data_IF_895956648389
#
_entry.id   IF_895956648389
#
_cell.length_a   1.000
_cell.length_b   1.000
_cell.length_c   1.000
_cell.angle_alpha   90.00
_cell.angle_beta   90.00
_cell.angle_gamma   90.00
#
_symmetry.space_group_name_H-M   'P 1'
#
loop_
_entity.id
_entity.type
_entity.pdbx_description
1 polymer ?
#
# COMPACT_ATOMS: atom_id res chain seq x y z
N UNK A 1 -38.31 -27.78 14.41
CA UNK A 1 -37.44 -26.73 14.87
C UNK A 1 -36.45 -25.49 14.02
N UNK A 2 -36.99 -24.76 13.40
CA UNK A 2 -36.29 -24.10 12.10
C UNK A 2 -35.35 -23.08 12.79
N UNK A 3 -33.60 -24.15 12.37
CA UNK A 3 -32.23 -23.27 12.84
C UNK A 3 -32.26 -21.89 12.63
N UNK A 4 -32.20 -20.70 13.01
CA UNK A 4 -32.47 -19.61 12.99
C UNK A 4 -31.04 -19.03 11.94
N UNK A 5 -30.63 -19.27 10.96
CA UNK A 5 -29.32 -18.98 10.59
C UNK A 5 -29.07 -17.39 10.89
N UNK A 6 -28.27 -16.69 12.14
CA UNK A 6 -27.69 -15.39 12.35
C UNK A 6 -27.37 -15.54 11.01
N UNK A 7 -27.22 -14.46 10.53
CA UNK A 7 -27.19 -14.10 9.10
C UNK A 7 -25.53 -13.86 9.02
N UNK A 8 -24.73 -14.51 8.38
CA UNK A 8 -23.06 -14.71 8.86
C UNK A 8 -22.55 -13.19 8.57
N UNK A 9 -22.09 -12.16 9.67
CA UNK A 9 -21.68 -10.59 8.90
C UNK A 9 -20.67 -11.21 7.68
N UNK A 10 -20.93 -10.60 6.69
CA UNK A 10 -19.70 -10.96 5.10
C UNK A 10 -18.20 -10.82 5.93
N UNK A 11 -17.45 -11.71 5.48
CA UNK A 11 -16.54 -11.11 5.62
C UNK A 11 -15.77 -10.36 5.30
N UNK A 12 -14.86 -9.39 5.87
CA UNK A 12 -14.17 -7.93 6.06
C UNK A 12 -13.12 -8.03 4.44
N UNK A 13 -13.86 -7.19 3.56
CA UNK A 13 -13.20 -7.26 2.01
C UNK A 13 -12.07 -6.00 2.13
N UNK A 14 -11.08 -6.26 1.52
CA UNK A 14 -10.19 -5.11 1.29
C UNK A 14 -9.64 -5.16 0.31
N UNK A 15 -9.86 -4.49 -0.80
CA UNK A 15 -8.90 -4.20 -2.14
C UNK A 15 -7.98 -3.20 -2.03
N UNK A 16 -6.69 -3.17 -2.55
CA UNK A 16 -5.55 -2.60 -2.03
C UNK A 16 -5.01 -2.36 -3.97
N UNK A 17 -5.58 -0.93 -4.23
CA UNK A 17 -5.52 -0.84 -5.72
C UNK A 17 -3.77 0.11 -5.76
N UNK A 18 -2.50 -1.15 -6.50
CA UNK A 18 -1.69 -0.30 -6.61
C UNK A 18 -1.04 0.20 -7.73
N UNK A 19 -0.29 1.34 -7.52
CA UNK A 19 0.60 2.10 -9.09
C UNK A 19 1.40 0.31 -9.85
N UNK A 20 2.12 0.05 -9.22
CA UNK A 20 3.09 -1.16 -9.64
C UNK A 20 3.27 -2.87 -9.34
N UNK A 21 4.24 -2.81 -9.60
CA UNK A 21 4.57 -4.12 -9.59
C UNK A 21 5.10 -5.15 -8.17
N UNK A 22 6.00 -3.92 -8.05
CA UNK A 22 6.83 -3.85 -6.41
C UNK A 22 5.74 -3.85 -5.52
N UNK A 23 4.89 -3.06 -5.33
CA UNK A 23 3.28 -2.75 -4.46
C UNK A 23 2.94 -4.40 -4.54
N UNK A 24 2.43 -4.66 -5.60
CA UNK A 24 1.57 -5.74 -5.78
C UNK A 24 2.30 -6.56 -5.02
N UNK A 25 3.05 -6.82 -5.55
CA UNK A 25 4.23 -8.42 -4.89
C UNK A 25 4.13 -8.82 -3.61
N UNK A 26 4.62 -7.11 -3.03
CA UNK A 26 4.77 -6.69 -1.66
C UNK A 26 3.37 -7.23 -0.97
N UNK A 27 2.30 -6.18 -1.03
CA UNK A 27 1.25 -6.94 -0.47
C UNK A 27 0.41 -8.45 -0.84
N UNK A 28 0.95 -8.87 -1.94
CA UNK A 28 0.63 -10.50 -1.77
C UNK A 28 1.29 -11.19 -0.97
N UNK A 29 2.79 -10.72 -0.53
CA UNK A 29 3.85 -11.56 -0.06
C UNK A 29 2.84 -11.43 1.58
N UNK A 30 2.77 -10.04 1.99
CA UNK A 30 2.41 -9.93 2.98
C UNK A 30 0.77 -10.73 3.40
N UNK A 31 -0.13 -10.64 2.73
CA UNK A 31 -1.15 -11.36 2.85
C UNK A 31 -1.19 -12.82 2.87
N UNK A 32 -0.11 -13.57 2.34
CA UNK A 32 0.29 -14.70 2.49
C UNK A 32 0.80 -14.68 4.38
N UNK A 33 1.36 -14.36 4.77
CA UNK A 33 2.34 -14.08 5.78
C UNK A 33 1.13 -13.82 6.90
N UNK A 34 0.85 -12.77 6.70
CA UNK A 34 -0.50 -12.63 7.77
C UNK A 34 -1.74 -13.51 7.77
N UNK A 35 -1.74 -14.16 7.14
CA UNK A 35 -3.06 -15.36 7.72
C UNK A 35 -4.62 -14.99 8.15
N UNK A 36 -4.77 -13.85 7.19
CA UNK A 36 -6.01 -13.26 8.52
C UNK A 36 -7.09 -14.31 7.23
N UNK A 37 -8.02 -14.79 8.80
CA UNK A 37 -9.03 -16.01 7.99
C UNK A 37 -10.41 -15.32 7.66
N UNK A 38 -10.36 -13.77 8.56
CA UNK A 38 -11.61 -13.34 8.16
C UNK A 38 -11.82 -12.34 7.45
N UNK A 39 -10.65 -11.86 6.81
CA UNK A 39 -9.92 -10.86 5.91
C UNK A 39 -10.11 -11.46 4.77
N UNK A 40 -10.99 -11.11 3.78
CA UNK A 40 -10.85 -11.03 2.01
C UNK A 40 -9.87 -9.61 1.44
N UNK A 41 -8.40 -10.04 1.37
CA UNK A 41 -7.63 -8.65 0.27
C UNK A 41 -7.57 -9.40 -0.68
N UNK A 42 -7.90 -8.36 -1.74
CA UNK A 42 -7.32 -8.73 -3.30
C UNK A 42 -6.72 -7.47 -3.33
N UNK A 43 -5.61 -7.71 -4.22
CA UNK A 43 -4.25 -6.91 -4.70
C UNK A 43 -4.26 -6.98 -6.07
N UNK A 44 -4.49 -5.07 -6.55
CA UNK A 44 -4.34 -4.99 -8.23
C UNK A 44 -3.25 -3.88 -8.55
N UNK A 45 -2.25 -4.12 -9.37
CA UNK A 45 -2.17 -3.02 -10.32
C UNK A 45 -3.09 -2.43 -11.05
N UNK A 46 -3.11 -0.86 -10.65
CA UNK A 46 -4.46 -0.39 -11.80
C UNK A 46 -4.05 0.35 -12.92
N UNK A 47 -4.19 0.02 -14.02
CA UNK A 47 -4.10 -0.48 -15.60
C UNK A 47 -4.66 0.21 -16.36
N UNK A 48 -5.99 1.15 -15.61
CA UNK A 48 -7.07 2.15 -16.86
C UNK A 48 -6.68 3.22 -16.90
N UNK A 49 -6.88 4.10 -18.04
CA UNK A 49 -6.92 5.03 -18.73
C UNK A 49 -7.01 6.41 -17.86
N UNK A 50 -7.36 6.35 -16.35
CA UNK A 50 -7.87 7.51 -15.58
C UNK A 50 -6.37 8.43 -15.53
N UNK A 51 -7.07 9.75 -15.70
CA UNK A 51 -5.36 10.17 -15.41
C UNK A 51 -4.62 11.08 -13.80
N UNK A 52 -5.84 10.31 -13.08
CA UNK A 52 -5.10 10.50 -11.47
C UNK A 52 -4.95 8.71 -11.69
N UNK A 53 -4.15 8.51 -10.29
CA UNK A 53 -4.46 7.01 -9.07
C UNK A 53 -6.00 6.90 -8.66
N UNK A 54 -6.48 8.04 -8.18
CA UNK A 54 -8.16 7.71 -7.75
C UNK A 54 -8.68 7.23 -8.80
N UNK A 55 -8.72 8.13 -9.90
CA UNK A 55 -9.50 7.95 -11.01
C UNK A 55 -9.06 6.58 -11.61
N UNK A 56 -7.86 6.27 -12.13
CA UNK A 56 -8.35 4.74 -12.54
C UNK A 56 -8.55 3.54 -11.21
N UNK A 57 -8.40 4.01 -10.40
CA UNK A 57 -9.06 2.88 -8.96
C UNK A 57 -10.52 3.40 -9.16
N UNK A 58 -11.43 3.92 -8.98
CA UNK A 58 -12.78 4.25 -9.45
C UNK A 58 -12.89 3.57 -10.23
N UNK A 59 -12.53 3.96 -12.04
CA UNK A 59 -12.79 2.40 -13.15
C UNK A 59 -13.08 1.71 -13.48
N UNK A 60 -11.54 1.59 -12.29
CA UNK A 60 -11.47 -0.31 -12.01
C UNK A 60 -12.65 -1.18 -11.34
N UNK A 61 -13.14 -0.05 -10.38
CA UNK A 61 -14.08 -0.89 -9.07
C UNK A 61 -15.37 -0.50 -10.42
N UNK A 62 -15.87 0.42 -10.81
CA UNK A 62 -17.21 0.14 -11.85
C UNK A 62 -16.92 -0.75 -12.78
N UNK A 63 -15.95 -0.82 -13.49
CA UNK A 63 -15.78 -1.38 -14.96
C UNK A 63 -15.58 -2.83 -14.70
N UNK A 64 -14.82 -3.34 -13.39
CA UNK A 64 -14.88 -5.03 -12.84
C UNK A 64 -15.63 -5.39 -11.85
N UNK A 65 -16.49 -6.46 -12.21
CA UNK A 65 -17.24 -6.83 -11.20
C UNK A 65 -16.63 -7.85 -9.96
N UNK A 66 -15.05 -8.24 -10.63
CA UNK A 66 -14.49 -8.71 -9.16
C UNK A 66 -14.00 -7.89 -8.10
N UNK A 67 -14.37 -6.64 -8.44
CA UNK A 67 -14.01 -5.20 -7.96
C UNK A 67 -15.46 -4.65 -6.89
N UNK A 68 -16.00 -5.63 -7.17
CA UNK A 68 -17.98 -4.74 -6.85
C UNK A 68 -17.68 -4.87 -5.36
N UNK A 69 -17.98 -3.24 -4.84
CA UNK A 69 -17.92 -3.01 -3.31
C UNK A 69 -19.60 -3.17 -2.84
N UNK A 70 -19.01 -3.99 -1.40
CA UNK A 70 -20.54 -3.76 -0.28
C UNK A 70 -19.90 -2.64 1.40
N UNK A 71 -21.06 -3.23 1.67
CA UNK A 71 -20.72 -2.23 3.10
C UNK A 71 -19.72 -2.43 3.87
N UNK A 72 -18.83 -4.16 3.76
CA UNK A 72 -17.86 -3.86 4.47
C UNK A 72 -16.71 -4.39 3.66
N UNK A 73 -16.66 -3.78 2.46
CA UNK A 73 -15.76 -3.15 1.41
C UNK A 73 -14.57 -2.20 1.56
N UNK A 74 -13.93 -2.20 2.09
CA UNK A 74 -12.59 -1.12 2.42
C UNK A 74 -11.71 -1.11 1.07
N UNK A 75 -11.41 -0.15 0.24
CA UNK A 75 -10.58 0.59 -0.81
C UNK A 75 -9.30 1.63 -0.25
N UNK A 76 -7.81 0.98 -0.40
CA UNK A 76 -6.99 1.29 -0.54
C UNK A 76 -6.31 1.91 -1.68
N UNK A 77 -6.08 2.80 -2.11
CA UNK A 77 -5.21 3.40 -3.26
C UNK A 77 -4.09 3.54 -2.69
N UNK A 78 -2.86 2.93 -3.54
CA UNK A 78 -1.34 2.94 -2.59
C UNK A 78 -0.49 3.61 -4.30
N UNK A 79 -0.15 4.44 -4.35
CA UNK A 79 0.86 5.08 -4.87
C UNK A 79 1.87 5.97 -4.42
N UNK A 80 3.15 6.20 -5.65
CA UNK A 80 4.14 7.66 -4.91
C UNK A 80 3.95 8.56 -5.37
N UNK A 81 4.67 9.48 -5.10
CA UNK A 81 4.50 10.59 -5.15
C UNK A 81 5.03 11.61 -6.64
N UNK A 82 6.15 10.48 -7.10
CA UNK A 82 6.56 10.95 -8.08
C UNK A 82 6.31 12.44 -8.71
N UNK A 83 6.20 12.44 -10.08
CA UNK A 83 6.30 13.69 -10.24
C UNK A 83 5.07 14.68 -10.01
N UNK A 84 4.07 14.67 -9.16
CA UNK A 84 3.47 15.09 -9.16
C UNK A 84 3.15 16.31 -8.27
N UNK A 85 2.77 17.21 -8.76
CA UNK A 85 2.63 18.83 -7.74
C UNK A 85 1.74 18.51 -6.54
N UNK A 86 2.58 19.20 -5.50
CA UNK A 86 1.25 19.55 -3.94
C UNK A 86 0.08 19.68 -4.08
N UNK A 87 -0.48 20.26 -5.67
CA UNK A 87 -1.74 21.13 -5.61
C UNK A 87 -2.68 19.60 -6.34
N UNK A 88 -1.71 18.60 -7.34
CA UNK A 88 -2.67 17.49 -7.94
C UNK A 88 -2.33 16.62 -6.84
N UNK A 89 -1.40 16.88 -5.71
CA UNK A 89 -2.13 15.57 -4.52
C UNK A 89 -3.54 15.82 -3.81
N UNK A 90 -3.05 16.85 -2.83
CA UNK A 90 -4.60 17.58 -3.05
C UNK A 90 -5.93 17.59 -3.30
N UNK A 91 -6.00 17.51 -4.43
CA UNK A 91 -7.11 17.38 -5.48
C UNK A 91 -7.39 15.65 -5.34
N UNK A 92 -6.32 14.68 -5.75
CA UNK A 92 -6.26 13.44 -5.55
C UNK A 92 -6.84 12.88 -3.93
N UNK A 93 -6.06 13.61 -2.95
CA UNK A 93 -6.76 13.20 -1.54
C UNK A 93 -8.09 13.33 -1.24
N UNK A 94 -8.58 15.01 -1.45
CA UNK A 94 -9.69 15.27 -1.65
C UNK A 94 -10.69 14.39 -2.40
N UNK A 95 -10.29 14.04 -3.62
CA UNK A 95 -11.22 13.06 -4.74
C UNK A 95 -11.34 11.41 -4.07
N UNK A 96 -10.17 11.03 -3.46
CA UNK A 96 -10.19 9.68 -2.61
C UNK A 96 -11.29 10.01 -1.23
N UNK A 97 -11.42 10.74 -0.71
CA UNK A 97 -12.41 11.06 0.43
C UNK A 97 -13.87 10.93 0.36
N UNK A 98 -13.92 11.63 -1.11
CA UNK A 98 -14.88 12.03 -1.63
C UNK A 98 -15.43 10.39 -1.89
N UNK A 99 -14.66 9.60 -2.49
CA UNK A 99 -14.69 8.15 -3.18
C UNK A 99 -14.96 6.94 -1.83
N UNK A 100 -14.76 7.96 -0.39
CA UNK A 100 -14.42 6.72 0.64
C UNK A 100 -13.03 5.34 0.29
N UNK A 101 -12.23 5.88 -0.20
CA UNK A 101 -10.76 5.05 -0.64
C UNK A 101 -9.56 5.88 0.61
N UNK A 102 -9.13 4.78 1.34
CA UNK A 102 -7.74 5.44 2.07
C UNK A 102 -6.78 5.03 0.81
N UNK A 103 -5.63 5.93 1.96
CA UNK A 103 -4.51 6.06 0.61
C UNK A 103 -3.20 5.71 1.62
N UNK A 104 -2.37 4.91 0.60
CA UNK A 104 -0.98 4.35 1.35
C UNK A 104 0.00 5.22 0.29
N UNK A 105 0.66 5.99 0.38
CA UNK A 105 1.19 7.10 -0.50
C UNK A 105 2.53 6.85 0.34
N UNK A 106 4.03 7.43 -0.27
CA UNK A 106 5.65 7.28 -0.26
C UNK A 106 5.74 8.64 -0.97
N UNK A 107 6.42 9.15 -0.40
CA UNK A 107 7.37 10.48 -0.42
C UNK A 107 9.09 9.90 -0.74
N UNK A 108 9.71 9.87 -1.70
CA UNK A 108 9.11 10.09 -3.66
C UNK A 108 9.04 8.68 -4.07
N UNK A 109 9.31 7.11 -3.45
CA UNK A 109 9.08 6.34 -4.02
C UNK A 109 8.56 5.15 -2.73
N UNK A 110 8.01 3.74 -3.53
CA UNK A 110 7.79 3.09 -2.52
C UNK A 110 9.12 2.08 -1.51
N UNK A 111 10.15 2.48 -2.32
CA UNK A 111 11.33 1.39 -1.60
C UNK A 111 11.37 2.34 -0.20
N UNK A 112 11.33 3.27 0.14
CA UNK A 112 11.59 3.92 1.05
C UNK A 112 10.88 3.19 2.37
N UNK A 113 9.46 2.42 2.19
CA UNK A 113 9.09 1.80 3.05
C UNK A 113 9.73 0.25 3.02
N UNK A 114 9.95 -0.29 1.64
CA UNK A 114 10.98 -1.53 1.75
C UNK A 114 12.13 -1.16 3.06
N UNK A 115 13.12 0.03 2.53
CA UNK A 115 14.20 0.32 3.48
C UNK A 115 13.85 0.40 4.72
N UNK A 116 12.60 0.62 5.26
CA UNK A 116 12.41 0.79 6.54
C UNK A 116 12.60 -0.81 7.18
N UNK A 117 12.16 -1.82 6.17
CA UNK A 117 12.27 -3.27 6.92
C UNK A 117 14.12 -3.43 7.59
N UNK A 118 14.88 -2.49 7.28
CA UNK A 118 16.26 -2.73 7.88
C UNK A 118 16.86 -1.59 8.89
N UNK A 119 16.46 0.01 8.58
CA UNK A 119 16.66 0.59 9.15
C UNK A 119 15.94 1.83 9.57
N UNK A 120 16.20 2.70 9.90
CA UNK A 120 15.17 3.83 10.45
C UNK A 120 15.41 4.72 9.90
N UNK A 121 14.24 5.47 8.80
CA UNK A 121 14.24 6.20 8.20
C UNK A 121 13.63 7.70 8.50
N UNK A 122 14.51 8.75 7.93
CA UNK A 122 14.16 10.20 8.35
C UNK A 122 13.61 11.14 7.42
N UNK A 123 13.03 12.14 7.75
CA UNK A 123 12.13 13.16 7.05
C UNK A 123 13.28 13.59 5.24
N UNK A 124 14.45 13.27 5.77
CA UNK A 124 15.74 13.70 4.78
C UNK A 124 15.37 13.12 3.01
N UNK A 125 14.93 13.59 2.30
CA UNK A 125 14.84 13.61 1.04
C UNK A 125 16.10 12.50 0.85
N UNK A 126 16.02 11.28 0.16
CA UNK A 126 16.49 10.52 -0.70
C UNK A 126 16.81 10.41 -1.52
N UNK A 127 17.82 10.40 -2.76
CA UNK A 127 17.03 9.95 -4.07
C UNK A 127 16.88 8.46 -4.17
N UNK A 128 16.37 8.30 -5.44
CA UNK A 128 15.70 6.70 -5.80
C UNK A 128 16.55 5.74 -5.73
N UNK A 129 17.93 6.72 -6.49
CA UNK A 129 19.49 5.43 -6.35
C UNK A 129 19.88 5.58 -5.04
N UNK A 130 19.81 6.33 -4.21
CA UNK A 130 20.28 6.73 -2.88
C UNK A 130 19.48 5.41 -2.15
N UNK A 131 18.20 4.89 -2.02
CA UNK A 131 17.70 4.16 -1.92
C UNK A 131 17.66 2.99 -2.06
N UNK A 132 17.99 2.73 -3.47
CA UNK A 132 18.17 1.44 -4.27
C UNK A 132 19.98 0.72 -3.73
N UNK A 133 20.42 1.94 -3.36
CA UNK A 133 22.02 1.50 -2.94
C UNK A 133 22.15 0.84 -1.23
N UNK A 134 21.40 1.59 -0.66
CA UNK A 134 21.01 0.89 0.52
C UNK A 134 20.31 0.09 0.91
N UNK A 135 19.23 -0.27 -0.17
CA UNK A 135 18.32 -1.35 -0.10
C UNK A 135 19.62 -2.62 -0.69
N UNK A 136 19.90 -2.65 -1.57
CA UNK A 136 21.07 -3.49 -1.80
C UNK A 136 22.60 -3.76 -0.73
N UNK A 137 23.10 -2.89 -0.02
CA UNK A 137 23.44 -2.91 1.06
C UNK A 137 23.28 -3.65 1.97
N UNK A 138 22.04 -3.77 2.39
CA UNK A 138 20.88 -4.70 3.23
C UNK A 138 20.88 -5.66 3.16
N UNK A 139 20.45 -5.99 1.66
CA UNK A 139 20.06 -7.52 1.00
C UNK A 139 21.60 -8.04 0.69
N UNK A 140 22.84 -7.35 1.08
CA UNK A 140 24.13 -8.01 0.28
C UNK A 140 24.39 -8.78 -1.39
N UNK A 141 23.52 -8.00 -1.57
CA UNK A 141 22.43 -8.63 -3.34
C UNK A 141 22.02 -7.45 -4.22
N UNK A 142 21.98 -7.46 -5.43
CA UNK A 142 21.07 -6.33 -6.16
C UNK A 142 19.74 -6.74 -5.34
N UNK A 143 19.39 -4.67 -5.66
CA UNK A 143 17.74 -5.01 -5.21
C UNK A 143 17.08 -5.38 -6.80
N UNK A 144 15.82 -6.56 -6.40
CA UNK A 144 15.23 -6.90 -7.72
C UNK A 144 13.65 -6.10 -7.50
N UNK A 145 13.52 -5.36 -8.53
CA UNK A 145 12.15 -4.75 -8.26
C UNK A 145 11.02 -5.94 -9.06
N UNK A 146 9.53 -6.22 -7.50
CA UNK A 146 9.36 -7.52 -7.39
C UNK A 146 9.64 -8.47 -7.46
N UNK A 147 10.68 -9.06 -6.93
CA UNK A 147 11.48 -10.10 -6.26
C UNK A 147 10.86 -10.92 -5.29
N UNK A 148 10.18 -12.03 -5.18
CA UNK A 148 9.07 -12.34 -4.34
C UNK A 148 9.84 -12.82 -2.89
N UNK A 149 11.63 -13.05 -3.32
CA UNK A 149 12.28 -13.44 -2.37
C UNK A 149 12.90 -12.83 -1.08
N UNK A 150 13.25 -11.52 -1.99
CA UNK A 150 14.03 -10.42 -1.73
C UNK A 150 12.44 -9.67 -1.00
N UNK A 151 11.31 -9.59 -0.92
CA UNK A 151 10.26 -8.82 -0.13
C UNK A 151 9.71 -9.77 1.02
N UNK A 152 9.55 -11.19 0.56
CA UNK A 152 9.11 -12.56 1.72
C UNK A 152 10.24 -12.03 3.09
N UNK A 153 11.41 -11.76 2.39
CA UNK A 153 12.58 -11.58 3.79
C UNK A 153 12.38 -10.39 4.58
N UNK A 154 12.12 -9.26 3.81
CA UNK A 154 11.39 -7.80 4.34
C UNK A 154 10.79 -8.33 5.21
N UNK A 155 9.42 -8.41 5.13
CA UNK A 155 8.28 -8.75 5.72
C UNK A 155 8.28 -9.42 6.84
N UNK A 156 9.37 -10.25 6.70
CA UNK A 156 8.98 -10.79 8.25
C UNK A 156 9.28 -9.69 9.49
N UNK A 157 9.95 -8.83 9.32
CA UNK A 157 10.56 -7.59 10.17
C UNK A 157 9.22 -6.72 10.32
N UNK A 158 8.29 -6.63 9.50
CA UNK A 158 7.09 -5.86 9.73
C UNK A 158 6.83 -4.92 10.74
N UNK A 159 7.52 -5.85 11.80
CA UNK A 159 6.48 -4.75 12.97
C UNK A 159 8.32 -3.62 13.39
N UNK A 160 9.03 -4.10 12.88
CA UNK A 160 10.42 -3.20 13.08
C UNK A 160 10.03 -2.12 11.59
N UNK A 161 9.79 -2.61 10.71
CA UNK A 161 9.41 -1.72 9.46
C UNK A 161 8.65 -0.64 9.69
N UNK A 162 7.24 -0.73 10.71
CA UNK A 162 6.47 -0.09 11.53
C UNK A 162 6.93 1.36 12.07
N UNK A 163 7.98 0.59 12.80
CA UNK A 163 8.55 1.09 14.17
C UNK A 163 9.63 2.25 13.53
N UNK A 164 10.34 1.68 12.00
CA UNK A 164 11.40 2.10 11.32
C UNK A 164 10.95 3.69 11.07
N UNK A 165 9.84 3.67 10.62
CA UNK A 165 9.11 4.51 9.68
C UNK A 165 7.96 5.57 10.31
N UNK A 166 7.91 5.12 11.34
CA UNK A 166 7.32 6.31 12.46
C UNK A 166 7.47 7.70 12.14
N UNK A 167 9.07 7.90 12.45
CA UNK A 167 9.23 9.12 11.97
C UNK A 167 8.56 10.21 11.36
N UNK A 168 8.09 8.99 10.02
CA UNK A 168 7.86 9.73 8.73
C UNK A 168 6.55 9.13 8.26
N UNK A 169 5.69 8.78 9.30
CA UNK A 169 4.19 8.34 8.83
C UNK A 169 3.29 9.32 8.40
N UNK A 170 3.11 10.37 8.92
CA UNK A 170 2.23 11.75 8.45
C UNK A 170 3.26 11.86 7.22
N UNK A 171 1.56 12.00 6.28
CA UNK A 171 2.04 11.86 4.88
C UNK A 171 2.61 13.40 4.43
N UNK A 172 3.65 13.78 3.62
CA UNK A 172 4.51 15.34 3.82
C UNK A 172 4.75 15.38 1.97
N UNK A 173 4.35 16.55 1.40
CA UNK A 173 4.62 16.20 -0.15
C UNK A 173 5.84 17.07 -0.23
N UNK A 174 6.36 17.93 0.41
CA UNK A 174 8.09 18.32 0.47
C UNK A 174 8.88 17.42 1.26
N UNK A 175 8.39 16.28 1.91
CA UNK A 175 10.01 15.94 2.67
C UNK A 175 9.71 14.44 2.51
N UNK A 176 10.27 13.05 2.90
CA UNK A 176 10.52 12.30 2.76
C UNK A 176 9.40 11.26 3.82
N UNK A 177 8.58 10.84 3.26
CA UNK A 177 7.06 9.93 3.92
C UNK A 177 6.49 8.64 3.59
N UNK A 178 5.85 8.36 4.54
CA UNK A 178 5.47 7.23 3.77
C UNK A 178 4.31 6.57 4.95
N UNK A 179 2.99 6.27 4.83
CA UNK A 179 1.92 5.67 5.85
C UNK A 179 1.72 4.56 5.55
N UNK A 180 2.41 3.86 4.82
CA UNK A 180 2.69 2.12 4.42
C UNK A 180 1.96 1.23 5.81
N UNK A 181 2.97 1.99 6.69
CA UNK A 181 2.60 1.35 7.92
C UNK A 181 1.42 1.30 8.63
N UNK A 182 1.02 2.86 8.50
CA UNK A 182 -0.50 2.81 9.71
C UNK A 182 -1.65 1.84 8.58
N UNK A 183 -1.55 2.16 7.07
CA UNK A 183 -2.21 1.40 5.98
C UNK A 183 -2.23 0.07 6.76
N UNK A 184 -0.91 -0.99 6.90
CA UNK A 184 -0.82 -2.08 6.94
C UNK A 184 -1.79 -2.68 8.38
N UNK A 185 -1.37 -1.44 9.44
CA UNK A 185 -2.08 -1.70 11.04
C UNK A 185 -3.41 -1.32 10.74
N UNK A 186 -3.67 -0.62 10.03
CA UNK A 186 -5.63 -0.88 9.53
C UNK A 186 -6.40 -2.36 9.09
N UNK A 187 -4.95 -3.06 8.36
CA UNK A 187 -5.70 -3.87 7.63
C UNK A 187 -5.22 -5.17 8.76
N UNK A 188 -4.64 -5.27 9.78
CA UNK A 188 -4.24 -5.71 10.85
C UNK A 188 -5.52 -5.86 11.98
N UNK A 189 -6.23 -5.24 11.83
CA UNK A 189 -7.11 -4.40 13.28
C UNK A 189 -8.07 -5.44 12.74
#
# INVERSE_FOLDING_TARGET
MTRNKKGKKGKRKIFILVEGKTEQMYFDCLRQQLRLSNVKIKTTVMKNSGRTWIEKAKLLIENDPSFRRDKATEVFVVFDKDEFTSNELKQMFKRAEEENFGIGFSNATFEIWLLAHFEAVTAKVLSKAAITNKLEVHLKNDYIKADSDQLDKMIKNLDLAVKNARSISEINFESQSTNIGELISNIRS
#
